data_IF_793070323752
#
_entry.id   IF_793070323752
#
_cell.length_a   1.000
_cell.length_b   1.000
_cell.length_c   1.000
_cell.angle_alpha   90.00
_cell.angle_beta   90.00
_cell.angle_gamma   90.00
#
_symmetry.space_group_name_H-M   'P 1'
#
loop_
_entity.id
_entity.type
_entity.pdbx_description
1 polymer ?
#
# COMPACT_ATOMS: atom_id res chain seq x y z
N UNK A 1 -3.92 -16.50 1.92
CA UNK A 1 -3.22 -15.43 2.46
C UNK A 1 -4.21 -14.42 3.45
N UNK A 2 -6.03 -14.71 3.12
CA UNK A 2 -6.34 -13.66 3.99
C UNK A 2 -6.58 -13.79 5.62
N UNK A 3 -6.27 -15.16 5.95
CA UNK A 3 -6.20 -15.81 7.39
C UNK A 3 -5.33 -15.27 8.19
N UNK A 4 -3.65 -15.11 7.29
CA UNK A 4 -2.69 -14.26 7.92
C UNK A 4 -3.01 -12.35 8.35
N UNK A 5 -3.50 -12.41 7.52
CA UNK A 5 -4.26 -10.62 7.44
C UNK A 5 -5.13 -10.16 8.75
N UNK A 6 -6.25 -11.01 8.65
CA UNK A 6 -6.94 -11.09 9.33
C UNK A 6 -6.75 -11.20 10.96
N UNK A 7 -6.05 -12.56 11.84
CA UNK A 7 -5.22 -13.07 12.12
C UNK A 7 -4.30 -11.67 12.72
N UNK A 8 -3.52 -10.93 12.30
CA UNK A 8 -2.52 -9.92 12.54
C UNK A 8 -3.64 -8.75 12.76
N UNK A 9 -4.57 -8.12 12.12
CA UNK A 9 -5.29 -7.18 12.47
C UNK A 9 -6.03 -7.09 14.32
N UNK A 10 -6.41 -8.23 14.23
CA UNK A 10 -7.51 -8.70 14.85
C UNK A 10 -6.42 -9.05 16.27
N UNK A 11 -5.12 -9.27 16.45
CA UNK A 11 -4.45 -9.74 17.88
C UNK A 11 -2.95 -9.55 17.36
N UNK A 12 -2.42 -8.89 16.28
CA UNK A 12 -0.95 -8.53 16.35
C UNK A 12 -0.30 -9.74 15.47
N UNK A 13 1.05 -9.52 15.00
CA UNK A 13 1.87 -10.17 14.35
C UNK A 13 2.32 -11.34 15.65
N UNK A 14 2.78 -10.85 16.40
CA UNK A 14 3.34 -11.51 17.55
C UNK A 14 2.61 -12.58 18.20
N UNK A 15 1.67 -12.47 18.56
CA UNK A 15 0.42 -13.10 18.89
C UNK A 15 -0.09 -14.03 18.44
N UNK A 16 -0.22 -13.81 16.60
CA UNK A 16 -0.30 -14.89 15.57
C UNK A 16 0.52 -16.03 16.10
N UNK A 17 -0.27 -17.61 15.73
CA UNK A 17 0.31 -18.38 15.52
C UNK A 17 0.00 -19.04 14.29
N UNK A 18 0.75 -20.46 13.83
CA UNK A 18 0.65 -21.24 12.97
C UNK A 18 -0.44 -22.27 12.93
N UNK A 19 -0.89 -22.20 14.46
CA UNK A 19 -2.41 -23.20 14.34
C UNK A 19 -3.71 -22.58 14.24
N UNK A 20 -3.32 -21.18 14.48
CA UNK A 20 -4.71 -20.43 14.05
C UNK A 20 -4.66 -20.19 12.83
N UNK A 21 -3.53 -19.69 12.04
CA UNK A 21 -3.38 -19.76 10.13
C UNK A 21 -4.29 -20.78 9.84
N UNK A 22 -3.48 -22.12 10.30
CA UNK A 22 -4.00 -23.38 9.16
C UNK A 22 -5.67 -23.64 9.46
N UNK A 23 -6.20 -23.50 10.67
CA UNK A 23 -7.65 -23.20 11.46
C UNK A 23 -8.16 -22.32 10.74
N UNK A 24 -8.08 -20.95 10.37
CA UNK A 24 -8.41 -19.84 9.93
C UNK A 24 -8.63 -20.09 8.64
N UNK A 25 -7.97 -20.77 7.72
CA UNK A 25 -7.33 -21.25 6.27
C UNK A 25 -8.22 -22.37 6.05
N UNK A 26 -8.75 -22.80 6.64
CA UNK A 26 -9.23 -23.94 6.70
C UNK A 26 -8.06 -25.41 5.84
N UNK A 27 -7.55 -24.93 6.02
CA UNK A 27 -5.90 -26.01 5.52
C UNK A 27 -5.44 -27.07 6.50
N UNK A 28 -4.69 -28.21 6.18
CA UNK A 28 -3.79 -28.88 6.45
C UNK A 28 -2.86 -28.25 7.01
N UNK A 29 -2.32 -29.04 7.98
CA UNK A 29 -0.34 -28.10 8.65
C UNK A 29 0.72 -28.15 7.74
N UNK A 30 0.53 -29.47 6.96
CA UNK A 30 1.21 -29.95 6.31
C UNK A 30 1.32 -29.31 5.28
N UNK A 31 0.53 -29.24 4.52
CA UNK A 31 -0.05 -27.98 3.37
C UNK A 31 0.57 -26.73 3.59
N UNK A 32 0.59 -25.85 5.10
CA UNK A 32 1.35 -24.65 5.18
C UNK A 32 2.56 -25.29 4.93
N UNK A 33 3.53 -26.15 5.47
CA UNK A 33 4.74 -26.57 5.56
C UNK A 33 5.67 -26.73 4.84
N UNK A 34 4.66 -27.17 3.23
CA UNK A 34 4.92 -27.49 1.92
C UNK A 34 5.18 -26.27 1.32
N UNK A 35 4.91 -24.72 1.20
CA UNK A 35 4.83 -24.01 0.97
C UNK A 35 5.31 -22.79 1.40
N UNK A 36 5.50 -22.98 3.03
CA UNK A 36 5.87 -21.82 3.98
C UNK A 36 6.82 -22.40 5.03
N UNK A 37 8.38 -21.62 5.10
CA UNK A 37 9.16 -22.18 6.31
C UNK A 37 8.65 -22.51 7.31
N UNK A 38 7.20 -20.98 7.52
CA UNK A 38 7.35 -20.46 9.19
C UNK A 38 6.19 -19.19 8.62
N UNK A 39 6.12 -18.83 10.06
CA UNK A 39 5.00 -17.63 10.12
C UNK A 39 5.49 -16.39 9.38
N UNK A 40 6.63 -16.43 9.50
CA UNK A 40 7.13 -14.64 8.49
C UNK A 40 7.27 -15.07 7.47
N UNK A 41 7.30 -16.30 6.99
CA UNK A 41 7.41 -16.68 5.34
C UNK A 41 5.67 -16.47 4.53
N UNK A 42 4.77 -16.80 5.57
CA UNK A 42 3.15 -16.79 5.64
C UNK A 42 3.09 -15.25 5.42
N UNK A 43 3.36 -14.07 6.42
CA UNK A 43 3.41 -13.27 6.23
C UNK A 43 3.49 -12.14 4.90
N UNK A 44 5.45 -12.37 4.66
CA UNK A 44 5.73 -12.17 3.72
C UNK A 44 5.03 -12.50 2.38
N UNK A 45 4.82 -13.71 2.23
CA UNK A 45 4.04 -14.21 0.93
C UNK A 45 2.68 -13.13 1.08
N UNK A 46 1.90 -12.71 2.27
CA UNK A 46 0.61 -12.42 1.97
C UNK A 46 1.22 -10.85 1.61
N UNK A 47 1.61 -10.07 2.27
CA UNK A 47 2.47 -8.51 2.57
C UNK A 47 2.92 -8.82 0.38
N UNK A 48 3.77 -9.52 0.01
CA UNK A 48 3.88 -9.08 -1.22
C UNK A 48 2.76 -9.57 -2.62
N UNK A 49 2.13 -10.37 -1.90
CA UNK A 49 0.90 -10.74 -2.85
C UNK A 49 0.08 -9.67 -3.09
N UNK A 50 -0.36 -8.39 -1.57
CA UNK A 50 -1.12 -7.16 -1.53
C UNK A 50 -0.49 -6.54 -2.78
N UNK A 51 0.68 -6.32 -2.35
CA UNK A 51 1.38 -5.31 -3.08
C UNK A 51 1.45 -5.46 -4.28
N UNK A 52 2.03 -6.45 -4.63
CA UNK A 52 1.78 -7.18 -6.37
C UNK A 52 -0.05 -6.71 -6.75
N UNK A 53 -0.71 -7.04 -6.51
CA UNK A 53 -1.69 -6.96 -6.63
C UNK A 53 -2.33 -5.72 -6.99
N UNK A 54 -2.15 -4.71 -5.87
CA UNK A 54 -2.68 -2.89 -6.24
C UNK A 54 -1.67 -2.56 -7.00
N UNK A 55 -0.56 -2.62 -6.75
CA UNK A 55 0.28 -2.22 -7.58
C UNK A 55 0.19 -2.61 -9.78
N UNK A 56 -0.06 -3.95 -9.66
CA UNK A 56 -0.44 -4.31 -10.88
C UNK A 56 -1.83 -3.37 -11.23
N UNK A 57 -2.90 -3.26 -10.61
CA UNK A 57 -3.74 -2.86 -11.15
C UNK A 57 -4.27 -1.19 -11.11
N UNK A 58 -3.14 -0.80 -10.41
CA UNK A 58 -2.79 0.47 -10.92
C UNK A 58 -1.84 0.50 -11.86
N UNK A 59 -0.83 0.13 -11.90
CA UNK A 59 -0.03 0.51 -13.74
C UNK A 59 -1.05 0.17 -14.53
N UNK A 60 -2.20 -0.81 -14.59
CA UNK A 60 -3.34 -0.48 -15.45
C UNK A 60 -4.18 0.16 -15.85
N UNK A 61 -5.10 0.40 -14.61
CA UNK A 61 -5.81 2.12 -14.63
C UNK A 61 -4.94 3.46 -15.33
N UNK A 62 -3.54 2.96 -15.13
CA UNK A 62 -2.93 4.59 -14.98
C UNK A 62 -2.99 4.37 -16.93
N UNK A 63 -2.26 3.05 -17.34
CA UNK A 63 -1.88 3.48 -18.45
C UNK A 63 -3.37 3.97 -19.62
N UNK A 64 -4.67 3.09 -19.12
CA UNK A 64 -5.86 3.09 -19.63
C UNK A 64 -6.07 4.74 -19.50
N UNK A 65 -6.05 5.81 -18.47
CA UNK A 65 -6.27 6.83 -18.59
C UNK A 65 -5.98 7.70 -19.46
N UNK A 66 -4.60 7.55 -20.16
CA UNK A 66 -4.51 8.10 -21.06
C UNK A 66 -3.01 9.00 -20.76
N UNK A 67 -2.76 9.92 -21.20
CA UNK A 67 -1.40 11.39 -21.23
C UNK A 67 -1.68 11.99 -19.97
N UNK A 68 -3.06 12.38 -19.66
CA UNK A 68 -3.32 13.46 -18.54
C UNK A 68 -2.79 12.72 -17.32
N UNK A 69 -1.68 13.80 -16.87
CA UNK A 69 -1.38 13.33 -15.07
C UNK A 69 -2.44 13.19 -14.22
N UNK A 70 -3.59 14.36 -14.21
CA UNK A 70 -4.18 14.21 -13.09
C UNK A 70 -5.49 13.09 -13.16
N UNK A 71 -5.74 12.59 -14.58
CA UNK A 71 -6.53 11.17 -14.76
C UNK A 71 -6.10 10.04 -14.30
N UNK A 72 -4.38 9.86 -14.75
CA UNK A 72 -3.75 9.16 -13.95
C UNK A 72 -3.54 8.88 -13.13
N UNK A 73 -2.92 9.75 -12.01
CA UNK A 73 -3.17 10.03 -10.68
C UNK A 73 -4.48 9.77 -9.88
N UNK A 74 -5.59 10.24 -10.71
CA UNK A 74 -7.12 10.26 -9.72
C UNK A 74 -7.46 8.55 -10.21
N UNK A 75 -6.88 7.83 -11.23
CA UNK A 75 -7.33 6.87 -11.29
C UNK A 75 -6.13 5.83 -10.57
N UNK A 76 -5.55 5.86 -10.47
CA UNK A 76 -4.06 5.12 -9.30
C UNK A 76 -4.98 5.04 -7.62
N UNK A 77 -5.03 6.44 -7.24
CA UNK A 77 -5.91 6.39 -6.22
C UNK A 77 -7.24 6.32 -6.28
N UNK A 78 -7.41 6.32 -6.83
CA UNK A 78 -9.01 5.50 -6.89
C UNK A 78 -9.02 4.11 -6.54
N UNK A 79 -8.33 3.13 -7.12
CA UNK A 79 -7.62 1.75 -6.89
C UNK A 79 -7.36 1.96 -5.64
N UNK A 80 -6.16 2.39 -5.40
CA UNK A 80 -5.28 2.32 -4.14
C UNK A 80 -6.19 2.81 -3.13
N UNK A 81 -7.03 3.37 -2.81
CA UNK A 81 -7.74 3.65 -1.81
C UNK A 81 -9.07 2.65 -1.56
N UNK A 82 -9.81 2.31 -2.54
CA UNK A 82 -10.67 1.45 -2.90
C UNK A 82 -9.98 -0.06 -2.44
N UNK A 83 -8.98 -0.33 -2.69
CA UNK A 83 -8.17 -1.51 -2.19
C UNK A 83 -8.19 -1.71 -0.47
N UNK A 84 -7.85 -0.40 -0.30
CA UNK A 84 -7.51 -0.48 1.04
C UNK A 84 -8.72 -0.23 2.03
N UNK A 85 -9.93 0.35 1.29
CA UNK A 85 -11.41 0.44 2.17
C UNK A 85 -11.96 -0.92 2.00
N UNK A 86 -12.03 -1.85 1.23
CA UNK A 86 -12.37 -2.63 0.45
C UNK A 86 -11.41 -4.33 1.34
N UNK A 87 -10.40 -4.08 1.57
CA UNK A 87 -9.47 -5.05 2.65
C UNK A 87 -9.10 -4.94 3.59
N UNK A 88 -9.96 -3.92 4.66
CA UNK A 88 -9.33 -3.52 5.68
C UNK A 88 -8.24 -4.59 6.96
N UNK A 89 -8.37 -5.62 6.66
CA UNK A 89 -7.43 -6.49 7.63
C UNK A 89 -6.15 -6.69 6.84
N UNK A 90 -6.22 -6.35 5.29
CA UNK A 90 -4.92 -6.68 4.57
C UNK A 90 -4.26 -5.19 4.79
N UNK A 91 -4.58 -3.91 4.90
CA UNK A 91 -4.23 -2.80 4.98
C UNK A 91 -3.77 -2.70 6.29
N UNK A 92 -3.99 -2.93 7.15
CA UNK A 92 -3.88 -3.15 8.69
C UNK A 92 -2.59 -3.78 8.50
N UNK A 93 -2.58 -5.11 8.10
CA UNK A 93 -1.24 -6.07 7.63
C UNK A 93 -0.20 -5.12 7.08
N UNK A 94 -0.32 -4.37 5.85
CA UNK A 94 0.48 -3.95 5.12
C UNK A 94 1.13 -2.87 5.53
N UNK A 95 0.37 -1.65 6.02
CA UNK A 95 0.98 -0.52 6.38
C UNK A 95 0.68 -0.08 7.81
N UNK A 96 0.49 -1.06 8.67
CA UNK A 96 0.27 -1.00 10.34
C UNK A 96 1.57 -1.75 10.91
N UNK A 97 1.46 -3.60 10.93
CA UNK A 97 2.12 -4.30 10.97
C UNK A 97 3.52 -4.55 10.42
N UNK A 98 3.19 -4.18 9.48
CA UNK A 98 4.53 -4.79 8.41
C UNK A 98 5.90 -4.06 9.27
N UNK A 99 6.04 -2.61 9.62
CA UNK A 99 6.77 -1.91 9.89
C UNK A 99 7.63 -2.00 11.18
N UNK A 100 7.13 -3.08 12.12
CA UNK A 100 7.08 -3.53 13.41
C UNK A 100 7.27 -4.99 13.62
N UNK A 101 6.84 -5.85 12.51
CA UNK A 101 6.71 -7.57 12.89
C UNK A 101 7.89 -8.09 12.81
N UNK A 102 8.52 -8.02 11.98
CA UNK A 102 10.37 -8.39 11.59
C UNK A 102 10.92 -7.16 11.02
N UNK A 103 12.24 -7.57 10.94
CA UNK A 103 13.31 -6.62 10.03
C UNK A 103 12.50 -7.13 8.73
N UNK A 104 12.59 -8.37 8.04
CA UNK A 104 12.31 -8.80 6.64
C UNK A 104 11.16 -7.87 6.09
N UNK A 105 10.32 -8.05 7.20
CA UNK A 105 8.84 -7.18 7.23
C UNK A 105 8.98 -5.77 7.08
N UNK A 106 9.77 -4.81 7.75
CA UNK A 106 10.14 -3.90 7.41
C UNK A 106 10.90 -3.37 6.13
N UNK A 107 12.06 -4.07 6.22
CA UNK A 107 12.49 -4.01 4.57
C UNK A 107 11.38 -4.37 3.45
N UNK A 108 10.75 -5.12 2.96
CA UNK A 108 9.44 -5.09 2.39
C UNK A 108 8.58 -4.40 2.25
N UNK A 109 8.55 -3.63 3.22
CA UNK A 109 7.31 -2.33 3.66
C UNK A 109 8.50 -1.22 2.84
N UNK A 110 9.59 -0.84 2.91
CA UNK A 110 10.76 -0.02 2.40
C UNK A 110 10.56 -0.11 0.80
N UNK A 111 10.78 -1.09 0.57
CA UNK A 111 10.52 -1.49 -1.02
C UNK A 111 9.31 -1.49 -1.68
N UNK A 112 8.07 -1.54 -0.69
CA UNK A 112 6.73 -1.58 -1.16
C UNK A 112 6.67 0.05 -1.57
N UNK A 113 7.35 1.27 -0.31
CA UNK A 113 7.03 2.48 -0.51
C UNK A 113 8.15 2.98 -1.91
N UNK A 114 9.14 1.93 -2.05
CA UNK A 114 9.83 3.03 -3.22
C UNK A 114 9.28 2.15 -4.56
N UNK A 115 7.96 1.33 -4.81
CA UNK A 115 7.37 1.10 -5.55
C UNK A 115 6.53 1.89 -5.91
N UNK A 116 5.64 2.11 -5.25
CA UNK A 116 4.48 3.83 -4.95
C UNK A 116 5.38 4.48 -5.34
N UNK A 117 6.49 4.96 -5.04
CA UNK A 117 7.16 6.09 -5.39
C UNK A 117 7.69 6.42 -6.98
N UNK A 118 8.00 4.78 -7.24
CA UNK A 118 8.06 4.88 -8.68
C UNK A 118 6.71 5.04 -10.12
N UNK A 119 6.03 4.58 -9.12
CA UNK A 119 4.80 4.72 -10.03
C UNK A 119 3.82 6.17 -10.14
N UNK A 120 4.52 6.99 -8.96
CA UNK A 120 3.97 8.39 -9.05
C UNK A 120 4.89 8.97 -10.00
N UNK A 121 6.25 8.62 -9.92
CA UNK A 121 7.27 9.53 -10.76
C UNK A 121 7.07 9.15 -12.22
N UNK A 122 6.31 8.11 -12.20
CA UNK A 122 6.21 7.90 -13.88
C UNK A 122 5.35 8.86 -14.70
N UNK A 123 4.08 8.77 -13.32
CA UNK A 123 2.86 9.64 -13.93
C UNK A 123 3.77 11.03 -13.83
N UNK A 124 4.62 11.78 -13.47
CA UNK A 124 5.39 12.92 -13.40
C UNK A 124 5.88 13.14 -15.08
N UNK A 125 5.06 14.85 -15.35
CA UNK A 125 6.33 15.44 -16.63
C UNK A 125 8.13 15.44 -16.58
N UNK A 126 8.53 14.45 -17.55
CA UNK A 126 9.90 14.64 -17.27
C UNK A 126 10.15 16.10 -17.12
N UNK A 127 11.35 16.83 -16.36
CA UNK A 127 11.62 17.95 -16.42
C UNK A 127 11.07 18.70 -15.60
N UNK A 128 10.46 18.55 -14.79
CA UNK A 128 9.55 19.07 -13.59
C UNK A 128 10.19 20.26 -12.73
N UNK A 129 11.70 19.94 -12.63
CA UNK A 129 12.27 20.70 -11.58
C UNK A 129 12.14 20.80 -10.16
N UNK A 130 11.08 19.77 -9.70
CA UNK A 130 10.69 19.17 -8.48
C UNK A 130 12.10 18.65 -8.05
N UNK A 131 11.86 18.82 -6.90
CA UNK A 131 13.57 18.00 -5.73
C UNK A 131 13.11 16.37 -6.18
N UNK A 132 14.24 15.74 -6.36
CA UNK A 132 14.62 14.37 -6.34
C UNK A 132 13.83 13.62 -5.26
N UNK A 133 13.28 14.23 -4.09
CA UNK A 133 12.31 13.33 -2.80
C UNK A 133 11.12 13.68 -2.90
N UNK A 134 10.59 14.58 -4.06
CA UNK A 134 9.14 15.17 -3.92
C UNK A 134 8.13 14.24 -3.93
N UNK A 135 8.36 13.14 -4.99
CA UNK A 135 7.97 11.76 -4.78
C UNK A 135 7.52 10.87 -3.58
N UNK A 136 8.93 10.85 -3.08
CA UNK A 136 9.33 10.33 -1.27
C UNK A 136 8.31 10.92 -0.44
N UNK A 137 8.48 12.52 -0.40
CA UNK A 137 7.54 13.44 0.49
C UNK A 137 5.89 12.91 0.24
N UNK A 138 5.62 12.58 -1.13
CA UNK A 138 4.32 12.62 -1.16
C UNK A 138 4.02 11.50 -0.53
N UNK A 139 4.61 10.23 -1.20
CA UNK A 139 3.67 8.87 -1.08
C UNK A 139 4.28 8.60 0.40
N UNK A 140 5.22 8.93 1.02
CA UNK A 140 5.41 9.17 2.70
C UNK A 140 4.19 10.10 3.42
N UNK A 141 3.93 11.30 2.99
CA UNK A 141 2.81 11.47 3.80
C UNK A 141 1.55 11.07 3.48
N UNK A 142 1.20 10.45 2.38
CA UNK A 142 -0.19 9.11 2.32
C UNK A 142 0.02 8.11 2.84
N UNK A 143 1.09 7.49 3.31
CA UNK A 143 0.93 6.14 3.91
C UNK A 143 1.19 6.66 5.43
N UNK A 144 1.99 7.79 5.64
CA UNK A 144 1.35 8.41 7.14
C UNK A 144 -0.11 8.36 7.63
N UNK A 145 -1.09 8.85 6.88
CA UNK A 145 -1.95 9.62 6.90
C UNK A 145 -2.93 8.14 7.14
N UNK A 146 -2.93 7.53 5.80
CA UNK A 146 -3.21 5.97 5.81
C UNK A 146 -3.31 4.94 7.47
N UNK A 147 -1.90 5.31 7.67
CA UNK A 147 -1.10 4.61 8.93
C UNK A 147 -1.85 4.98 10.04
N UNK A 148 -2.57 6.25 10.11
CA UNK A 148 -2.84 7.06 11.28
C UNK A 148 -5.09 6.51 11.41
N UNK A 149 -5.38 6.52 9.99
CA UNK A 149 -6.54 6.30 9.69
C UNK A 149 -6.86 4.60 10.12
N UNK A 150 -6.24 3.61 9.57
CA UNK A 150 -6.46 2.38 10.12
C UNK A 150 -5.76 2.50 11.23
N UNK A 151 -5.04 2.80 11.78
CA UNK A 151 -5.08 2.04 13.65
C UNK A 151 -6.07 3.00 14.14
N UNK A 152 -6.59 3.93 13.60
CA UNK A 152 -8.61 4.50 14.48
C UNK A 152 -9.73 3.46 13.91
N UNK A 153 -9.03 2.46 13.47
CA UNK A 153 -10.49 1.37 13.00
C UNK A 153 -11.03 1.91 11.57
N UNK A 154 -10.60 2.87 10.88
CA UNK A 154 -11.15 3.87 9.77
C UNK A 154 -10.58 3.64 8.16
N UNK A 155 -10.29 2.30 8.10
CA UNK A 155 -10.04 1.58 6.79
C UNK A 155 -10.86 1.61 5.81
N UNK A 156 -11.92 1.01 6.33
CA UNK A 156 -13.29 1.37 5.41
C UNK A 156 -13.38 2.79 4.87
N UNK A 157 -12.89 3.59 5.83
CA UNK A 157 -13.10 5.14 4.96
C UNK A 157 -12.54 5.93 4.49
N UNK A 158 -11.21 4.91 4.00
CA UNK A 158 -10.19 5.47 2.91
C UNK A 158 -10.48 6.06 1.74
N UNK A 159 -11.39 5.68 0.86
CA UNK A 159 -12.11 6.94 -0.32
C UNK A 159 -12.14 8.16 0.11
N UNK A 160 -12.83 8.72 1.49
CA UNK A 160 -13.29 9.96 1.72
C UNK A 160 -11.88 10.77 2.08
N UNK A 161 -10.70 10.32 1.73
CA UNK A 161 -9.55 11.00 1.90
C UNK A 161 -9.14 11.38 0.32
N UNK A 162 -9.77 10.63 -0.68
CA UNK A 162 -9.76 11.06 -1.66
C UNK A 162 -9.70 12.61 -1.94
N UNK A 163 -10.03 13.45 -2.22
CA UNK A 163 -10.15 14.70 -2.32
C UNK A 163 -9.14 15.44 -1.67
N UNK A 164 -8.79 15.30 -0.66
CA UNK A 164 -7.82 15.87 0.03
C UNK A 164 -6.19 15.60 -0.02
N UNK A 165 -6.12 14.16 -0.17
CA UNK A 165 -5.01 13.40 -0.83
C UNK A 165 -4.32 13.46 -2.09
N UNK A 166 -5.19 13.84 -2.97
CA UNK A 166 -5.25 14.63 -4.35
C UNK A 166 -4.53 15.66 -4.47
N UNK A 167 -5.40 16.52 -3.88
CA UNK A 167 -4.44 18.43 -3.82
C UNK A 167 -3.35 18.16 -3.37
N UNK A 168 -3.07 17.35 -2.22
CA UNK A 168 -1.66 17.38 -1.77
C UNK A 168 -0.78 16.61 -2.16
N UNK A 169 -0.99 15.71 -3.39
CA UNK A 169 -0.22 14.62 -4.46
C UNK A 169 -0.20 15.92 -5.40
N UNK A 170 -1.28 16.06 -5.93
CA UNK A 170 -1.59 16.96 -7.45
C UNK A 170 -0.18 18.66 -6.75
N UNK A 171 -0.50 19.32 -5.96
CA UNK A 171 -0.22 20.90 -5.67
C UNK A 171 1.44 21.13 -6.20
N UNK A 172 2.23 20.29 -5.96
CA UNK A 172 3.73 20.42 -6.20
C UNK A 172 3.58 20.70 -8.00
N UNK A 173 3.01 19.98 -8.51
CA UNK A 173 2.89 19.77 -10.16
C UNK A 173 2.19 20.95 -10.36
N UNK A 174 1.08 21.36 -10.14
CA UNK A 174 0.17 22.09 -10.82
C UNK A 174 1.03 24.04 -10.57
N UNK A 175 2.08 23.93 -9.52
CA UNK A 175 2.57 25.15 -9.43
C UNK A 175 3.87 25.54 -10.18
N UNK A 176 3.94 24.59 -10.86
CA UNK A 176 5.72 24.61 -11.55
C UNK A 176 5.21 25.17 -12.95
N UNK A 177 4.29 25.43 -13.25
CA UNK A 177 3.98 26.28 -14.72
C UNK A 177 3.80 27.99 -14.61
N UNK A 178 3.88 28.71 -13.30
CA UNK A 178 3.50 29.94 -12.95
C UNK A 178 4.27 30.28 -12.13
N UNK A 179 5.81 29.89 -12.39
CA UNK A 179 7.36 30.99 -12.37
C UNK A 179 7.91 31.39 -13.39
N UNK A 180 7.85 32.11 -14.46
CA UNK A 180 8.76 32.57 -14.72
C UNK A 180 8.11 34.16 -14.55
N UNK A 181 9.30 34.66 -14.01
CA UNK A 181 9.13 35.89 -13.85
C UNK A 181 9.22 36.68 -15.01
#
# INVERSE_FOLDING_TARGET
MDAMAELTAEQGYDATKIADIVRRAGVARKTLYDNFDGKEEVFLGAFDSAVDEVATRIDEVCAAAGEDRVDRVTAGFDVFLGYVAENPAIARMCIVEAMSATPASAARYDAAVERFVELLRRSAPSGSGLPETTEETLVGGVAWILHQEIRRGRAEQALDLMPQLLDFVLSPYLGVGRQKP
#
